data_IF_677471622853
#
_entry.id   IF_677471622853
#
_cell.length_a   1.000
_cell.length_b   1.000
_cell.length_c   1.000
_cell.angle_alpha   90.00
_cell.angle_beta   90.00
_cell.angle_gamma   90.00
#
_symmetry.space_group_name_H-M   'P 1'
#
loop_
_entity.id
_entity.type
_entity.pdbx_description
1 polymer ?
#
# COMPACT_ATOMS: atom_id res chain seq x y z
N UNK A 1 10.77 -7.32 -2.55
CA UNK A 1 10.75 -7.14 -1.41
C UNK A 1 9.04 -7.86 -1.33
N UNK A 2 9.49 -8.73 -0.27
CA UNK A 2 8.05 -9.83 -0.47
C UNK A 2 7.42 -9.29 1.00
N UNK A 3 5.99 -9.25 0.42
CA UNK A 3 5.10 -8.73 1.93
C UNK A 3 4.44 -10.08 2.35
N UNK A 4 4.69 -10.10 3.60
CA UNK A 4 4.26 -11.19 4.03
C UNK A 4 3.40 -10.98 5.79
N UNK A 5 2.68 -11.87 5.69
CA UNK A 5 1.50 -11.54 6.75
C UNK A 5 1.88 -13.24 8.17
N UNK A 6 1.66 -12.61 9.56
CA UNK A 6 1.90 -13.51 10.48
C UNK A 6 0.94 -14.89 10.63
N UNK A 7 0.27 -14.99 9.70
CA UNK A 7 -0.14 -16.07 10.00
C UNK A 7 0.26 -17.76 9.83
N UNK A 8 0.21 -18.89 10.79
CA UNK A 8 0.63 -19.77 10.36
C UNK A 8 0.59 -21.25 9.58
N UNK A 9 -0.27 -20.82 8.89
CA UNK A 9 -1.39 -21.48 7.46
C UNK A 9 -2.94 -20.71 7.14
N UNK A 10 -1.66 -19.90 5.99
CA UNK A 10 -2.45 -19.00 5.12
C UNK A 10 -3.09 -20.06 3.87
N UNK A 11 -4.55 -19.78 3.97
CA UNK A 11 -5.34 -20.32 3.17
C UNK A 11 -5.77 -19.61 2.06
N UNK A 12 -5.23 -18.36 1.84
CA UNK A 12 -5.56 -17.19 0.80
C UNK A 12 -4.15 -16.80 0.98
N UNK A 13 -3.44 -16.46 -0.11
CA UNK A 13 -2.04 -15.39 -0.35
C UNK A 13 -2.46 -13.92 0.29
N UNK A 14 -1.56 -13.69 1.03
CA UNK A 14 -1.36 -12.13 1.89
C UNK A 14 -1.28 -11.48 -0.02
N UNK A 15 -0.78 -11.60 -1.27
CA UNK A 15 -0.76 -10.90 -2.07
C UNK A 15 -2.11 -10.53 -2.52
N UNK A 16 -3.07 -11.67 -2.45
CA UNK A 16 -4.50 -11.77 -2.91
C UNK A 16 -5.05 -10.35 -2.14
N UNK A 17 -4.92 -10.75 -0.90
CA UNK A 17 -5.49 -9.26 -0.11
C UNK A 17 -5.22 -8.40 -0.06
N UNK A 18 -3.66 -8.07 -0.42
CA UNK A 18 -3.03 -6.56 -0.37
C UNK A 18 -4.01 -6.44 -2.31
N UNK A 19 -3.81 -7.37 -3.33
CA UNK A 19 -4.30 -6.92 -4.66
C UNK A 19 -5.59 -6.56 -4.27
N UNK A 20 -6.96 -6.91 -3.21
CA UNK A 20 -8.37 -7.11 -3.29
C UNK A 20 -8.19 -5.42 -2.56
N UNK A 21 -7.37 -5.07 -1.57
CA UNK A 21 -7.51 -3.71 -1.27
C UNK A 21 -7.24 -2.86 -2.57
N UNK A 22 -6.17 -3.11 -3.13
CA UNK A 22 -5.95 -2.20 -4.59
C UNK A 22 -7.45 -2.17 -5.55
N UNK A 23 -8.39 -3.31 -5.50
CA UNK A 23 -9.24 -3.43 -6.37
C UNK A 23 -10.31 -2.27 -5.81
N UNK A 24 -10.50 -2.59 -4.13
CA UNK A 24 -11.35 -2.19 -3.67
C UNK A 24 -11.03 -0.15 -3.55
N UNK A 25 -9.78 0.32 -3.52
CA UNK A 25 -9.49 1.70 -3.72
C UNK A 25 -9.67 1.97 -5.19
N UNK A 26 -9.50 1.07 -6.26
CA UNK A 26 -9.85 1.85 -7.67
C UNK A 26 -11.39 1.59 -8.12
N UNK A 27 -12.11 0.81 -7.50
CA UNK A 27 -13.05 0.95 -7.80
C UNK A 27 -14.12 2.17 -6.78
N UNK A 28 -13.12 3.27 -5.91
CA UNK A 28 -13.49 3.84 -5.15
C UNK A 28 -14.60 3.58 -4.06
N UNK A 29 -14.48 2.01 -3.63
CA UNK A 29 -15.21 1.28 -2.69
C UNK A 29 -14.36 2.11 -1.39
N UNK A 30 -15.70 2.63 -0.79
CA UNK A 30 -15.14 3.04 0.84
C UNK A 30 -15.29 2.14 2.15
N UNK A 31 -15.51 1.04 1.80
CA UNK A 31 -15.92 0.03 3.20
C UNK A 31 -15.38 -1.26 2.66
N UNK A 32 -14.63 -2.20 3.47
CA UNK A 32 -14.52 -3.40 3.39
C UNK A 32 -15.32 -4.58 2.70
N UNK A 33 -16.44 -4.12 3.31
CA UNK A 33 -17.89 -5.09 3.00
C UNK A 33 -18.58 -5.24 1.47
N UNK A 34 -17.62 -3.99 1.35
CA UNK A 34 -18.28 -4.06 -0.37
C UNK A 34 -17.22 -5.10 -1.00
N UNK A 35 -16.46 -5.54 -0.35
CA UNK A 35 -15.92 -6.55 -1.26
C UNK A 35 -16.55 -7.89 -1.92
N UNK A 36 -17.49 -8.18 -1.04
CA UNK A 36 -18.56 -9.46 -0.60
C UNK A 36 -19.06 -8.87 -1.85
N UNK A 37 -19.09 -7.63 -2.54
CA UNK A 37 -20.04 -7.50 -4.03
C UNK A 37 -19.18 -7.85 -5.26
N UNK A 38 -18.17 -7.23 -4.76
CA UNK A 38 -17.37 -6.79 -6.25
C UNK A 38 -16.15 -7.93 -6.39
N UNK A 39 -15.39 -8.68 -5.13
CA UNK A 39 -15.25 -10.20 -5.19
C UNK A 39 -15.53 -11.26 -6.00
N UNK A 40 -16.79 -11.16 -5.98
CA UNK A 40 -17.84 -12.30 -6.79
C UNK A 40 -17.48 -12.17 -8.42
N UNK A 41 -17.17 -10.74 -8.63
CA UNK A 41 -17.21 -10.99 -10.27
C UNK A 41 -15.71 -11.55 -10.93
N UNK A 42 -16.17 -12.44 -11.98
CA UNK A 42 -15.42 -13.19 -12.23
C UNK A 42 -13.95 -12.47 -12.98
N UNK A 43 -13.65 -11.38 -13.46
CA UNK A 43 -12.52 -10.39 -13.65
C UNK A 43 -11.61 -10.75 -12.50
N UNK A 44 -12.24 -10.12 -11.61
CA UNK A 44 -11.48 -10.43 -10.17
C UNK A 44 -11.07 -11.61 -9.96
N UNK A 45 -11.45 -12.31 -9.85
CA UNK A 45 -11.37 -14.09 -9.69
C UNK A 45 -9.60 -14.41 -10.31
N UNK A 46 -10.08 -13.66 -11.72
CA UNK A 46 -9.17 -14.45 -12.12
C UNK A 46 -7.35 -13.89 -12.16
N UNK A 47 -7.73 -12.35 -11.81
CA UNK A 47 -6.91 -11.57 -12.08
C UNK A 47 -5.92 -11.57 -10.35
N UNK A 48 -6.62 -11.98 -9.62
CA UNK A 48 -6.16 -12.52 -7.82
C UNK A 48 -5.63 -13.87 -8.25
N UNK A 49 -6.27 -14.84 -8.85
CA UNK A 49 -5.70 -16.33 -9.29
C UNK A 49 -5.75 -16.82 -7.52
N UNK A 50 -6.84 -16.36 -7.30
CA UNK A 50 -7.43 -17.40 -5.79
C UNK A 50 -9.10 -17.36 -5.32
N UNK A 51 -9.69 -18.13 -4.75
CA UNK A 51 -10.93 -18.39 -4.91
C UNK A 51 -11.48 -17.37 -4.54
N UNK A 52 -12.73 -16.75 -4.41
CA UNK A 52 -13.65 -15.95 -3.75
C UNK A 52 -13.23 -16.10 -2.39
N UNK A 53 -13.34 -14.92 -1.07
CA UNK A 53 -13.12 -14.83 0.09
C UNK A 53 -13.90 -13.60 0.27
N UNK A 54 -13.90 -13.99 2.17
CA UNK A 54 -14.73 -12.91 2.63
C UNK A 54 -14.14 -11.59 2.65
N UNK A 55 -15.26 -10.61 2.55
CA UNK A 55 -14.41 -8.95 4.10
C UNK A 55 -14.23 -9.33 5.27
N UNK A 56 -14.20 -10.26 5.81
CA UNK A 56 -14.33 -10.49 7.52
C UNK A 56 -12.23 -11.31 7.05
N UNK A 57 -12.26 -12.00 6.42
CA UNK A 57 -10.34 -12.39 6.10
C UNK A 57 -9.71 -11.43 5.21
N UNK A 58 -10.39 -10.32 4.25
CA UNK A 58 -9.83 -9.34 3.98
C UNK A 58 -9.34 -8.46 5.02
N UNK A 59 -10.14 -8.17 6.28
CA UNK A 59 -9.93 -7.34 7.57
C UNK A 59 -9.12 -8.11 8.40
N UNK A 60 -8.94 -9.64 8.54
CA UNK A 60 -8.63 -10.20 9.66
C UNK A 60 -7.02 -10.51 8.92
N UNK A 61 -6.70 -10.15 8.02
CA UNK A 61 -5.36 -10.67 7.05
C UNK A 61 -4.43 -9.10 7.28
N UNK A 62 -5.39 -8.06 7.13
CA UNK A 62 -5.09 -6.79 7.35
C UNK A 62 -4.58 -6.48 8.46
N UNK A 63 -5.56 -6.79 9.86
CA UNK A 63 -4.80 -6.76 10.88
C UNK A 63 -3.20 -7.20 11.43
N UNK A 64 -2.70 -8.56 10.48
CA UNK A 64 -2.10 -9.10 10.85
C UNK A 64 -0.91 -9.23 9.64
N UNK A 65 -0.61 -8.51 8.58
CA UNK A 65 -0.15 -8.36 7.67
C UNK A 65 0.86 -7.12 8.19
N UNK A 66 2.15 -7.58 8.04
CA UNK A 66 3.65 -7.25 8.36
C UNK A 66 3.54 -5.75 7.53
N UNK A 67 2.98 -4.41 8.27
CA UNK A 67 2.95 -3.14 7.20
C UNK A 67 4.28 -2.55 7.70
N UNK A 68 5.50 -3.49 7.93
CA UNK A 68 6.97 -2.90 7.90
C UNK A 68 7.19 -2.75 5.87
N UNK A 69 7.50 -4.41 5.91
CA UNK A 69 7.42 -5.01 4.80
C UNK A 69 6.39 -4.50 3.54
N UNK A 70 5.41 -3.93 3.88
CA UNK A 70 4.47 -3.27 3.26
C UNK A 70 5.03 -2.09 2.72
N UNK A 71 5.29 -1.34 3.62
CA UNK A 71 5.96 -0.35 3.73
C UNK A 71 7.34 0.04 2.87
N UNK A 72 8.17 -1.25 2.64
CA UNK A 72 9.57 -1.10 1.92
C UNK A 72 9.30 -1.25 0.98
N UNK A 73 8.49 -2.39 0.73
CA UNK A 73 7.68 -2.66 -0.91
C UNK A 73 7.15 -1.30 -1.24
N UNK A 74 6.14 -0.71 -1.08
CA UNK A 74 5.78 0.52 -2.02
C UNK A 74 6.86 1.63 -2.07
N UNK A 75 7.91 1.62 -1.16
CA UNK A 75 8.97 2.46 -0.98
C UNK A 75 10.23 2.17 -2.34
N UNK A 76 10.55 1.00 -2.49
CA UNK A 76 11.23 0.40 -3.54
C UNK A 76 10.45 0.59 -4.76
N UNK A 77 9.28 0.27 -4.94
CA UNK A 77 8.87 0.91 -6.40
C UNK A 77 8.72 2.14 -6.51
N UNK A 78 8.44 3.29 -5.81
CA UNK A 78 8.55 4.49 -5.82
C UNK A 78 10.20 4.88 -5.95
N UNK A 79 11.18 4.38 -5.48
CA UNK A 79 12.16 4.85 -5.47
C UNK A 79 12.78 4.25 -6.88
N UNK A 80 12.11 3.25 -7.56
CA UNK A 80 12.52 3.03 -8.84
C UNK A 80 11.68 3.77 -9.94
N UNK A 81 10.89 4.38 -9.58
CA UNK A 81 10.04 5.46 -10.31
C UNK A 81 10.44 6.58 -10.55
N UNK A 82 11.18 7.32 -9.26
CA UNK A 82 11.42 8.18 -9.20
C UNK A 82 13.05 8.49 -9.81
N UNK A 83 13.56 7.58 -9.99
CA UNK A 83 14.81 7.32 -10.24
C UNK A 83 15.03 7.11 -11.97
N UNK A 84 14.13 6.43 -12.20
CA UNK A 84 13.57 6.43 -13.57
C UNK A 84 12.83 7.64 -14.19
N UNK A 85 12.77 8.69 -13.67
CA UNK A 85 12.08 10.31 -13.92
C UNK A 85 10.81 9.54 -14.77
N UNK A 86 9.83 8.97 -14.51
CA UNK A 86 8.87 8.37 -14.75
C UNK A 86 7.85 9.00 -14.01
N UNK A 87 8.11 9.47 -12.54
CA UNK A 87 7.21 10.58 -11.78
C UNK A 87 7.31 11.98 -12.59
N UNK A 88 6.06 12.25 -12.51
CA UNK A 88 6.17 14.14 -13.03
C UNK A 88 6.76 14.45 -11.75
N UNK A 89 8.02 15.55 -12.11
CA UNK A 89 8.24 16.56 -11.41
C UNK A 89 7.24 17.56 -10.45
N UNK A 90 6.82 16.86 -9.57
CA UNK A 90 5.62 17.92 -9.05
C UNK A 90 6.12 18.50 -7.15
N UNK A 91 6.98 19.51 -7.95
CA UNK A 91 7.60 20.16 -6.78
C UNK A 91 6.90 20.74 -5.73
N UNK A 92 5.11 20.48 -5.74
CA UNK A 92 3.81 20.88 -5.35
C UNK A 92 3.32 19.48 -4.78
N UNK A 93 2.84 18.68 -5.73
CA UNK A 93 2.11 17.89 -5.79
C UNK A 93 2.99 16.59 -4.38
N UNK A 94 4.04 17.01 -4.27
CA UNK A 94 5.19 16.31 -3.33
C UNK A 94 4.68 16.29 -2.07
N UNK A 95 4.40 17.66 -2.20
CA UNK A 95 4.33 18.30 -0.48
C UNK A 95 2.92 17.70 -0.03
N UNK A 96 1.23 17.16 0.01
CA UNK A 96 0.85 16.31 -0.10
C UNK A 96 1.58 15.45 -0.09
N UNK A 97 2.09 14.47 -0.28
CA UNK A 97 2.90 12.91 -0.99
C UNK A 97 3.56 12.69 0.74
N UNK A 98 4.25 14.10 0.93
CA UNK A 98 5.33 14.10 1.80
C UNK A 98 4.74 13.80 3.73
N UNK A 99 3.00 14.21 3.41
CA UNK A 99 2.21 13.33 4.20
C UNK A 99 2.06 11.87 4.21
N UNK A 100 2.40 10.93 4.05
CA UNK A 100 2.44 9.49 3.61
C UNK A 100 3.46 8.83 4.13
N UNK A 101 4.03 8.11 4.75
CA UNK A 101 5.03 7.40 5.71
C UNK A 101 5.66 6.52 4.34
N UNK A 102 5.41 6.73 3.17
CA UNK A 102 6.57 6.13 2.05
C UNK A 102 7.37 7.30 1.77
N UNK A 103 7.47 8.28 1.80
CA UNK A 103 8.33 9.31 1.17
C UNK A 103 8.93 10.28 2.65
N UNK A 104 10.15 10.21 2.87
CA UNK A 104 10.85 11.08 3.68
C UNK A 104 12.17 12.05 2.99
N UNK A 105 12.35 12.97 3.20
CA UNK A 105 13.56 13.66 3.29
C UNK A 105 14.65 13.16 3.54
N UNK A 106 15.62 13.14 2.78
CA UNK A 106 17.06 12.62 3.55
C UNK A 106 17.32 13.51 4.40
N UNK A 107 16.64 14.81 4.65
CA UNK A 107 17.71 15.29 5.96
C UNK A 107 15.97 15.59 6.80
N UNK A 108 15.57 14.67 7.01
CA UNK A 108 14.88 14.21 8.55
C UNK A 108 15.31 14.34 9.86
N UNK A 109 14.58 14.59 10.90
CA UNK A 109 15.49 14.13 12.24
C UNK A 109 15.61 13.21 12.74
N UNK A 110 15.39 12.00 12.24
CA UNK A 110 14.83 10.58 12.58
C UNK A 110 14.24 9.80 11.54
N UNK A 111 14.25 8.20 11.71
CA UNK A 111 13.56 7.50 11.15
C UNK A 111 12.07 7.32 11.29
N UNK A 112 11.77 7.76 12.23
CA UNK A 112 10.26 7.34 12.90
C UNK A 112 9.40 8.93 13.02
N UNK A 113 10.34 10.03 13.35
CA UNK A 113 9.57 11.27 13.39
C UNK A 113 9.59 12.23 11.98
N UNK A 114 8.17 12.41 11.98
CA UNK A 114 7.87 13.47 10.58
C UNK A 114 7.93 14.77 10.98
N UNK A 115 9.24 14.81 11.26
CA UNK A 115 9.66 16.20 11.54
C UNK A 115 10.76 16.59 10.73
N UNK A 116 10.98 18.21 10.09
CA UNK A 116 11.87 18.52 9.43
C UNK A 116 12.56 19.93 10.17
N UNK A 117 13.25 20.37 10.29
CA UNK A 117 14.01 21.80 10.28
C UNK A 117 14.09 22.24 9.10
N UNK A 118 14.00 23.19 8.38
CA UNK A 118 13.96 24.24 7.23
C UNK A 118 14.60 25.27 7.33
N UNK A 119 16.16 25.30 6.59
CA UNK A 119 16.92 26.63 6.40
C UNK A 119 16.19 27.27 5.67
N UNK A 120 15.37 28.39 5.86
CA UNK A 120 15.41 29.30 4.50
C UNK A 120 17.09 30.75 4.69
N UNK A 121 17.12 30.32 3.54
CA UNK A 121 18.14 31.73 3.46
C UNK A 121 16.94 32.67 3.05
N UNK A 122 17.21 33.86 3.76
CA UNK A 122 16.57 35.25 3.36
C UNK A 122 17.72 35.95 2.54
#
# INVERSE_FOLDING_TARGET
TQVSDRREKPRISTAAVVKSSLVLFWARLGSINAWEQVGRAHFWKRWLEEPTFSADTLGRVHAVLDAHGLRQGIHDVYERLKRNKVLPDYGVGVVVLDGHESHASYLRHCSGCLQRTIHCAF
#
